data_IF_504956993331
#
_entry.id   IF_504956993331
#
_cell.length_a   1.000
_cell.length_b   1.000
_cell.length_c   1.000
_cell.angle_alpha   90.00
_cell.angle_beta   90.00
_cell.angle_gamma   90.00
#
_symmetry.space_group_name_H-M   'P 1'
#
loop_
_entity.id
_entity.type
_entity.pdbx_description
1 polymer ?
#
# COMPACT_ATOMS: atom_id res chain seq x y z
N UNK A 1 -30.74 -40.85 -3.92
CA UNK A 1 -32.11 -40.91 -3.77
C UNK A 1 -33.00 -39.82 -3.00
N UNK A 2 -33.47 -39.09 -3.63
CA UNK A 2 -34.43 -37.91 -3.13
C UNK A 2 -35.70 -38.70 -1.99
N UNK A 3 -35.66 -37.77 -0.99
CA UNK A 3 -36.85 -37.57 -0.43
C UNK A 3 -37.10 -36.37 -0.12
N UNK A 4 -37.51 -35.64 -0.69
CA UNK A 4 -38.31 -33.96 -0.19
C UNK A 4 -39.71 -34.69 0.16
N UNK A 5 -39.75 -33.74 1.90
CA UNK A 5 -41.77 -33.66 1.44
C UNK A 5 -42.28 -32.05 2.71
N UNK A 6 -42.64 -31.33 2.16
CA UNK A 6 -42.88 -30.06 2.75
C UNK A 6 -44.33 -30.43 3.13
N UNK A 7 -44.71 -30.06 4.44
CA UNK A 7 -46.14 -29.66 5.24
C UNK A 7 -46.19 -28.19 5.55
N UNK A 8 -46.98 -28.00 5.31
CA UNK A 8 -47.41 -26.04 5.86
C UNK A 8 -48.61 -26.23 6.81
N UNK A 9 -48.38 -24.95 7.83
CA UNK A 9 -49.46 -24.75 8.26
C UNK A 9 -49.25 -23.19 9.22
N UNK A 10 -49.30 -22.07 8.61
CA UNK A 10 -50.58 -21.26 8.94
C UNK A 10 -50.46 -20.85 10.14
N UNK A 11 -50.67 -18.91 10.13
CA UNK A 11 -50.79 -18.24 11.10
C UNK A 11 -51.64 -18.10 12.11
N UNK A 12 -51.15 -17.56 13.43
CA UNK A 12 -51.94 -16.79 13.88
C UNK A 12 -51.74 -15.83 14.88
N UNK A 13 -51.90 -14.58 14.94
CA UNK A 13 -51.46 -13.25 15.43
C UNK A 13 -52.17 -12.82 16.91
N UNK A 14 -51.28 -12.19 17.73
CA UNK A 14 -51.59 -11.47 19.01
C UNK A 14 -50.14 -10.68 19.21
N UNK A 15 -49.91 -9.59 19.40
CA UNK A 15 -50.69 -8.60 19.41
C UNK A 15 -50.49 -7.63 20.77
N UNK A 16 -50.26 -6.56 20.94
CA UNK A 16 -49.94 -5.58 22.20
C UNK A 16 -48.40 -5.41 22.37
N UNK A 17 -47.57 -4.50 22.13
CA UNK A 17 -47.87 -2.26 22.75
C UNK A 17 -47.32 -2.47 23.49
N UNK A 18 -45.81 -1.53 24.18
CA UNK A 18 -45.93 -0.13 23.42
C UNK A 18 -44.14 0.01 24.00
N UNK A 19 -43.96 1.03 23.90
CA UNK A 19 -42.27 1.09 23.12
C UNK A 19 -40.92 2.24 24.29
N UNK A 20 -39.88 2.04 23.72
CA UNK A 20 -38.74 2.58 24.33
C UNK A 20 -38.10 3.13 23.23
N UNK A 21 -38.70 4.69 23.26
CA UNK A 21 -37.87 6.08 22.49
C UNK A 21 -36.22 5.91 23.34
N UNK A 22 -35.22 5.75 22.04
CA UNK A 22 -34.10 5.91 21.53
C UNK A 22 -33.90 7.25 21.29
N UNK A 23 -33.46 8.43 22.01
CA UNK A 23 -32.94 9.76 21.39
C UNK A 23 -32.13 9.88 20.46
N UNK A 24 -32.13 10.76 19.57
CA UNK A 24 -30.91 11.17 18.42
C UNK A 24 -29.54 11.02 18.79
N UNK A 25 -28.67 10.45 18.16
CA UNK A 25 -27.22 10.57 18.47
C UNK A 25 -26.90 11.73 16.95
N UNK A 26 -26.06 12.76 17.71
CA UNK A 26 -25.83 13.85 17.20
C UNK A 26 -24.94 13.46 15.77
N UNK A 27 -25.90 13.86 14.90
CA UNK A 27 -24.87 13.72 13.27
C UNK A 27 -23.98 14.50 13.83
N UNK A 28 -22.86 14.28 13.88
CA UNK A 28 -20.66 15.02 13.54
C UNK A 28 -20.83 15.06 12.64
N UNK A 29 -20.92 16.18 11.80
CA UNK A 29 -20.44 16.18 10.64
C UNK A 29 -18.89 16.01 10.28
N UNK A 30 -18.83 14.86 9.72
CA UNK A 30 -17.54 14.68 9.61
C UNK A 30 -17.17 15.61 7.80
N UNK A 31 -15.96 16.38 8.79
CA UNK A 31 -15.54 17.33 8.03
C UNK A 31 -14.65 17.02 6.10
N UNK A 32 -14.84 17.37 5.04
CA UNK A 32 -14.31 16.99 4.21
C UNK A 32 -12.92 16.70 4.22
N UNK A 33 -12.11 15.33 4.12
CA UNK A 33 -10.66 15.45 4.76
C UNK A 33 -9.98 16.14 2.95
N UNK A 34 -9.04 16.94 3.02
CA UNK A 34 -8.75 17.55 2.05
C UNK A 34 -8.35 16.26 0.98
N UNK A 35 -8.23 15.34 -0.28
CA UNK A 35 -7.68 14.67 -0.78
C UNK A 35 -6.04 15.37 -0.65
N UNK A 36 -5.03 14.57 -0.18
CA UNK A 36 -3.52 15.06 -0.20
C UNK A 36 -3.42 13.30 -1.03
N UNK A 37 -3.39 13.46 -2.25
CA UNK A 37 -2.19 12.32 -3.41
C UNK A 37 -1.28 11.91 -2.29
N UNK A 38 -1.28 10.52 -1.88
CA UNK A 38 0.08 10.06 -1.04
C UNK A 38 0.75 9.43 -2.01
N UNK A 39 1.49 9.25 -2.61
CA UNK A 39 3.16 8.84 -3.15
C UNK A 39 3.67 7.85 -2.08
N UNK A 40 2.92 6.68 -2.48
CA UNK A 40 3.31 5.64 -1.18
C UNK A 40 4.65 5.48 -1.13
N UNK A 41 5.42 5.79 -0.06
CA UNK A 41 6.70 5.85 0.08
C UNK A 41 6.75 4.06 0.41
N UNK A 42 7.19 3.42 -0.42
CA UNK A 42 7.31 2.11 0.44
C UNK A 42 7.46 1.43 1.47
N UNK A 43 6.89 1.01 2.04
CA UNK A 43 6.68 0.50 3.88
C UNK A 43 7.84 -0.40 3.51
N UNK A 44 8.83 0.34 3.68
CA UNK A 44 10.57 -0.42 4.33
C UNK A 44 10.81 0.12 6.12
N UNK A 45 9.64 0.58 6.73
CA UNK A 45 9.35 0.42 8.29
C UNK A 45 9.51 -0.88 8.88
N UNK A 46 8.90 -2.10 8.04
CA UNK A 46 8.52 -3.23 9.14
C UNK A 46 10.25 -3.84 9.36
N UNK A 47 11.61 -3.42 8.38
CA UNK A 47 13.04 -3.54 8.62
C UNK A 47 13.92 -2.91 9.60
N UNK A 48 13.19 -1.60 9.82
CA UNK A 48 14.20 -0.91 10.88
C UNK A 48 13.64 -1.14 12.13
N UNK A 49 12.19 -1.44 12.11
CA UNK A 49 11.46 -1.86 13.44
C UNK A 49 11.89 -2.93 14.24
N UNK A 50 12.56 -3.78 13.22
CA UNK A 50 12.91 -5.36 13.84
C UNK A 50 14.30 -5.63 14.21
N UNK A 51 15.14 -4.88 13.83
CA UNK A 51 16.69 -4.43 14.17
C UNK A 51 16.72 -3.13 15.38
N UNK A 52 16.08 -2.61 16.03
CA UNK A 52 15.47 -1.87 17.24
C UNK A 52 15.16 -2.74 18.26
N UNK A 53 14.69 -3.99 18.09
CA UNK A 53 14.15 -4.82 19.09
C UNK A 53 14.94 -5.96 19.39
N UNK A 54 16.54 -5.57 18.75
CA UNK A 54 17.43 -6.52 18.78
C UNK A 54 18.85 -6.53 19.53
N UNK A 55 18.73 -4.75 19.44
CA UNK A 55 19.81 -3.61 19.96
C UNK A 55 19.87 -3.86 21.32
N UNK A 56 18.99 -4.30 21.84
CA UNK A 56 18.21 -4.25 23.64
C UNK A 56 18.75 -5.29 24.26
N UNK A 57 19.54 -5.91 23.58
CA UNK A 57 20.15 -7.95 24.52
C UNK A 57 21.60 -7.40 24.93
N UNK A 58 22.02 -6.29 24.55
CA UNK A 58 23.46 -6.00 25.71
C UNK A 58 23.21 -4.63 26.99
N UNK A 59 22.24 -4.55 27.89
CA UNK A 59 21.93 -4.36 28.87
C UNK A 59 20.99 -5.13 29.64
N UNK A 60 20.82 -5.54 30.79
CA UNK A 60 19.56 -6.06 31.73
C UNK A 60 19.07 -4.72 31.77
N UNK A 61 17.95 -4.59 31.47
CA UNK A 61 16.77 -3.62 31.00
C UNK A 61 15.65 -4.60 30.85
N UNK A 62 14.50 -4.43 32.24
CA UNK A 62 13.73 -5.37 32.02
C UNK A 62 12.20 -4.17 30.88
N UNK A 63 11.78 -5.02 30.74
CA UNK A 63 10.35 -4.46 29.37
C UNK A 63 9.79 -3.30 30.66
N UNK A 64 10.04 -2.22 29.17
CA UNK A 64 9.54 -0.87 29.66
C UNK A 64 7.65 -1.12 29.92
N UNK A 65 6.90 -0.27 30.56
CA UNK A 65 5.64 -0.06 31.07
C UNK A 65 5.32 0.39 29.70
N UNK A 66 4.03 -0.54 29.33
CA UNK A 66 3.61 -0.23 27.56
C UNK A 66 2.45 0.99 28.12
N UNK A 67 2.70 1.91 26.85
CA UNK A 67 1.91 3.04 27.03
C UNK A 67 0.79 3.12 26.09
N UNK A 68 -0.41 2.09 26.23
CA UNK A 68 -1.08 1.87 25.29
C UNK A 68 -2.11 3.15 24.28
N UNK A 69 -2.10 3.57 23.08
CA UNK A 69 -2.62 4.66 22.85
C UNK A 69 -3.80 4.65 22.95
N UNK A 70 -4.56 5.60 23.37
CA UNK A 70 -5.96 6.02 23.96
C UNK A 70 -7.08 6.33 22.70
N UNK A 71 -6.13 6.99 21.14
CA UNK A 71 -7.27 6.88 20.06
C UNK A 71 -6.09 6.59 18.90
N UNK A 72 -6.95 6.50 17.40
CA UNK A 72 -6.64 6.01 16.38
C UNK A 72 -6.72 4.55 16.86
N UNK A 73 -6.26 3.75 15.59
CA UNK A 73 -6.61 2.98 15.33
C UNK A 73 -6.58 1.69 16.61
N UNK A 74 -5.51 1.85 17.57
CA UNK A 74 -5.24 1.50 18.62
C UNK A 74 -7.10 1.43 19.59
N UNK A 75 -8.11 2.03 19.21
CA UNK A 75 -9.32 1.77 19.66
C UNK A 75 -9.97 0.76 19.20
N UNK A 76 -9.50 0.10 17.86
CA UNK A 76 -10.27 -0.95 17.14
C UNK A 76 -10.02 -2.17 17.87
N UNK A 77 -9.13 -2.59 18.71
CA UNK A 77 -8.20 -3.53 19.17
C UNK A 77 -8.71 -3.59 20.71
N UNK A 78 -8.65 -5.24 21.10
CA UNK A 78 -8.70 -4.98 22.56
C UNK A 78 -7.45 -4.40 23.16
N UNK A 79 -7.68 -4.14 24.89
CA UNK A 79 -6.57 -4.10 25.28
C UNK A 79 -5.45 -5.35 25.40
N UNK A 80 -4.43 -4.53 25.55
CA UNK A 80 -3.36 -5.52 25.53
C UNK A 80 -2.59 -6.86 26.10
N UNK A 81 -2.18 -7.67 25.85
CA UNK A 81 -2.43 -8.88 27.03
C UNK A 81 -1.60 -8.54 27.58
N UNK A 82 -0.56 -7.65 27.59
CA UNK A 82 0.32 -7.28 29.19
C UNK A 82 0.56 -5.85 28.69
N UNK A 83 1.02 -5.29 30.17
CA UNK A 83 1.21 -4.16 30.67
C UNK A 83 3.20 -3.58 30.08
N UNK A 84 3.66 -4.29 29.51
CA UNK A 84 4.80 -4.32 28.90
C UNK A 84 5.01 -4.47 27.44
N UNK A 85 6.13 -3.39 27.22
CA UNK A 85 6.50 -3.54 25.62
C UNK A 85 6.22 -1.96 25.38
N UNK A 86 6.44 -1.35 23.83
CA UNK A 86 6.90 -0.37 23.06
C UNK A 86 5.80 -0.52 22.07
N UNK A 87 4.94 0.79 21.81
CA UNK A 87 4.22 1.37 20.70
C UNK A 87 5.86 1.89 19.59
N UNK A 88 5.73 1.13 18.38
CA UNK A 88 6.58 1.63 17.46
C UNK A 88 6.28 2.80 16.43
N UNK A 89 5.00 2.96 15.94
CA UNK A 89 4.61 3.42 15.22
C UNK A 89 2.59 3.36 15.68
N UNK A 90 2.70 4.62 15.56
CA UNK A 90 0.90 4.97 15.67
C UNK A 90 0.58 6.43 15.07
N UNK A 91 -0.23 5.78 14.09
CA UNK A 91 -0.38 7.19 13.03
C UNK A 91 -1.96 7.09 12.35
N UNK A 92 -2.58 7.68 11.62
CA UNK A 92 -3.93 7.38 10.95
C UNK A 92 -3.61 6.23 9.83
N UNK A 93 -2.86 5.47 9.87
CA UNK A 93 -2.60 4.81 8.24
C UNK A 93 -2.19 3.78 9.10
N UNK A 94 -1.43 3.54 10.17
CA UNK A 94 -0.44 2.30 10.95
C UNK A 94 -0.27 2.25 12.58
N UNK A 95 -0.84 1.64 12.96
CA UNK A 95 -0.28 0.63 14.45
C UNK A 95 0.50 0.13 14.26
N UNK A 96 1.89 -0.39 14.79
CA UNK A 96 3.15 -1.36 15.12
C UNK A 96 3.12 -1.40 16.51
N UNK A 97 2.99 -2.58 17.09
CA UNK A 97 3.21 -2.66 18.61
C UNK A 97 4.07 -3.70 18.84
N UNK A 98 5.30 -3.83 19.88
CA UNK A 98 5.76 -5.12 20.23
C UNK A 98 5.06 -5.08 21.91
N UNK A 99 4.66 -6.11 22.05
CA UNK A 99 4.07 -6.49 23.24
C UNK A 99 5.31 -7.67 24.03
N UNK A 100 5.58 -7.35 25.02
CA UNK A 100 6.56 -8.52 26.33
C UNK A 100 5.45 -9.32 27.01
N UNK A 101 6.13 -10.59 27.69
CA UNK A 101 5.11 -11.31 28.60
C UNK A 101 4.20 -11.23 28.29
N UNK A 102 4.02 -11.89 26.90
CA UNK A 102 2.89 -12.44 26.47
C UNK A 102 3.05 -13.85 26.42
N UNK A 103 1.98 -14.50 27.57
CA UNK A 103 2.24 -16.03 27.29
C UNK A 103 1.34 -16.89 25.93
N UNK A 104 1.60 -17.86 25.47
CA UNK A 104 1.24 -18.70 24.55
C UNK A 104 -0.52 -18.96 24.98
N UNK A 105 -1.17 -18.96 26.01
CA UNK A 105 -2.62 -18.64 26.30
C UNK A 105 -3.07 -17.23 26.28
N UNK A 106 -2.26 -16.48 26.91
CA UNK A 106 -3.08 -14.98 26.74
C UNK A 106 -2.91 -14.44 25.03
N UNK A 107 -1.94 -15.13 24.18
CA UNK A 107 -1.86 -14.90 22.57
C UNK A 107 -2.86 -15.72 22.20
N UNK A 108 -3.30 -16.66 22.37
CA UNK A 108 -4.53 -16.99 21.70
C UNK A 108 -6.06 -16.51 22.52
N UNK A 109 -6.26 -16.32 23.52
CA UNK A 109 -6.96 -15.62 23.83
C UNK A 109 -7.26 -14.07 23.24
N UNK A 110 -6.29 -13.42 23.06
CA UNK A 110 -5.96 -12.17 22.64
C UNK A 110 -6.57 -11.98 21.01
N UNK A 111 -5.89 -13.65 20.25
CA UNK A 111 -6.46 -13.87 18.87
C UNK A 111 -8.11 -13.49 19.12
N UNK A 112 -8.59 -14.39 19.40
CA UNK A 112 -10.16 -14.28 19.91
C UNK A 112 -11.01 -13.12 20.29
N UNK A 113 -10.03 -12.59 20.96
CA UNK A 113 -10.58 -10.70 21.53
C UNK A 113 -10.73 -9.87 19.92
N UNK A 114 -9.66 -10.15 19.23
CA UNK A 114 -9.22 -9.33 17.89
C UNK A 114 -10.49 -10.03 16.97
N UNK A 115 -10.93 -11.65 17.11
CA UNK A 115 -12.38 -11.87 16.22
C UNK A 115 -13.66 -11.58 16.25
N UNK A 116 -13.70 -10.83 17.97
CA UNK A 116 -14.89 -10.37 18.71
C UNK A 116 -14.96 -8.79 18.17
N UNK A 117 -14.03 -8.65 17.75
CA UNK A 117 -13.58 -6.96 17.62
C UNK A 117 -13.90 -7.11 15.98
N UNK A 118 -13.69 -7.95 15.41
CA UNK A 118 -14.58 -7.99 13.87
C UNK A 118 -13.70 -8.96 12.74
N UNK A 119 -12.34 -8.86 13.40
CA UNK A 119 -11.36 -8.93 12.18
C UNK A 119 -11.62 -10.54 11.98
N UNK A 120 -12.57 -11.05 10.87
CA UNK A 120 -12.98 -11.94 10.73
C UNK A 120 -13.28 -12.52 9.22
N UNK A 121 -12.63 -11.80 8.58
CA UNK A 121 -12.67 -11.78 6.91
C UNK A 121 -11.34 -12.02 6.60
N UNK A 122 -11.34 -12.94 5.97
CA UNK A 122 -10.22 -13.91 4.66
C UNK A 122 -9.22 -13.61 5.75
N UNK A 123 -9.15 -14.93 7.03
CA UNK A 123 -8.58 -14.97 7.83
C UNK A 123 -7.07 -16.20 7.57
N UNK A 124 -6.51 -16.13 7.78
CA UNK A 124 -4.96 -16.66 7.85
C UNK A 124 -4.53 -16.85 9.37
N UNK A 125 -4.36 -18.01 9.44
CA UNK A 125 -3.51 -18.45 11.22
C UNK A 125 -3.02 -19.52 11.26
N UNK A 126 -2.25 -20.18 11.73
CA UNK A 126 -1.31 -20.81 12.35
C UNK A 126 -0.97 -20.37 14.23
N UNK A 127 -0.40 -21.42 14.33
CA UNK A 127 0.03 -21.41 16.10
C UNK A 127 0.57 -19.92 17.02
N UNK A 128 1.38 -19.22 15.92
CA UNK A 128 2.30 -18.29 15.73
C UNK A 128 1.90 -16.92 15.29
N UNK A 129 0.98 -17.10 14.62
CA UNK A 129 0.36 -15.96 13.67
C UNK A 129 -1.33 -16.19 13.57
N UNK A 130 -1.56 -14.93 12.93
CA UNK A 130 -2.91 -14.49 13.04
C UNK A 130 -3.10 -13.00 11.81
N UNK A 131 -4.11 -13.03 10.89
CA UNK A 131 -3.34 -12.11 9.88
C UNK A 131 -5.13 -12.19 9.25
N UNK A 132 -5.70 -11.01 9.42
CA UNK A 132 -7.56 -10.77 9.16
C UNK A 132 -7.35 -9.50 8.93
N UNK A 133 -8.90 -9.73 8.72
CA UNK A 133 -9.73 -8.02 8.06
C UNK A 133 -10.84 -8.17 8.84
N UNK A 134 -11.37 -6.55 8.99
CA UNK A 134 -12.91 -6.41 9.48
C UNK A 134 -13.38 -5.95 8.07
N UNK A 135 -14.81 -5.80 8.41
CA UNK A 135 -15.51 -6.06 7.19
C UNK A 135 -15.41 -4.20 6.31
N UNK A 136 -14.64 -3.92 7.34
CA UNK A 136 -14.40 -2.20 6.32
C UNK A 136 -13.31 -2.07 6.19
N UNK A 137 -12.81 -3.80 5.94
CA UNK A 137 -10.99 -3.40 5.65
C UNK A 137 -10.01 -3.13 6.02
N UNK A 138 -9.98 -2.85 7.05
CA UNK A 138 -8.48 -3.17 8.46
C UNK A 138 -7.99 -4.20 8.21
N UNK A 139 -6.60 -3.83 8.42
CA UNK A 139 -6.13 -5.11 8.44
C UNK A 139 -5.28 -5.31 9.67
N UNK A 140 -5.56 -6.58 10.37
CA UNK A 140 -4.60 -7.06 11.27
C UNK A 140 -3.48 -8.15 11.33
N UNK A 141 -2.62 -7.83 11.51
CA UNK A 141 -1.62 -8.90 11.48
C UNK A 141 -0.90 -9.09 12.90
N UNK A 142 -0.55 -10.52 13.59
CA UNK A 142 -0.45 -10.68 14.67
C UNK A 142 0.88 -11.45 14.46
N UNK A 143 2.33 -11.11 15.06
CA UNK A 143 2.99 -12.62 15.08
C UNK A 143 3.78 -12.85 16.73
N UNK A 144 3.54 -13.92 16.86
CA UNK A 144 3.91 -14.58 18.38
C UNK A 144 5.41 -15.45 18.64
N UNK A 145 6.20 -14.54 18.78
CA UNK A 145 7.36 -15.34 19.56
C UNK A 145 7.29 -15.88 20.64
N UNK A 146 7.19 -17.15 20.80
CA UNK A 146 7.11 -18.43 22.10
C UNK A 146 8.41 -17.99 22.74
N UNK A 147 9.78 -18.08 22.06
CA UNK A 147 11.02 -18.16 22.73
C UNK A 147 11.28 -17.12 23.38
N UNK A 148 10.59 -15.76 23.30
CA UNK A 148 11.01 -14.90 23.88
C UNK A 148 9.84 -13.99 24.42
N UNK A 149 8.53 -15.23 24.38
CA UNK A 149 6.95 -14.37 24.89
C UNK A 149 6.80 -13.33 24.76
N UNK A 150 6.73 -12.79 22.97
CA UNK A 150 6.79 -11.71 22.60
C UNK A 150 5.37 -11.70 21.78
N UNK A 151 4.17 -10.87 21.52
CA UNK A 151 3.61 -10.40 20.38
C UNK A 151 3.83 -9.32 19.70
N UNK A 152 3.76 -9.45 18.01
CA UNK A 152 4.35 -8.23 17.49
C UNK A 152 2.79 -8.20 17.18
N UNK A 153 1.90 -6.85 17.34
CA UNK A 153 0.80 -6.64 15.96
C UNK A 153 0.82 -5.54 15.28
N UNK A 154 0.45 -5.50 14.40
CA UNK A 154 0.55 -4.94 13.12
C UNK A 154 -0.74 -4.39 12.43
N UNK A 155 -1.39 -2.92 13.08
CA UNK A 155 -2.64 -2.68 12.35
C UNK A 155 -2.88 -1.49 11.25
N UNK A 156 -3.11 -1.89 10.48
CA UNK A 156 -3.66 -1.08 9.20
C UNK A 156 -4.68 -0.73 8.66
N UNK A 157 -4.66 0.89 8.77
CA UNK A 157 -6.33 1.46 7.82
C UNK A 157 -6.95 0.74 6.92
N UNK A 158 -8.06 0.68 7.03
CA UNK A 158 -8.97 0.60 5.71
C UNK A 158 -8.38 1.31 4.51
N UNK A 159 -7.78 0.40 2.96
CA UNK A 159 -7.51 1.43 1.74
C UNK A 159 -8.92 2.48 1.90
N UNK A 160 -8.56 3.63 1.40
CA UNK A 160 -9.50 4.63 0.97
C UNK A 160 -9.57 3.84 -1.26
N UNK A 161 -10.42 3.37 -1.12
CA UNK A 161 -11.02 2.65 -2.10
C UNK A 161 -12.26 3.57 -2.20
N UNK A 162 -12.65 3.54 -4.06
CA UNK A 162 -13.86 4.25 -4.69
C UNK A 162 -14.40 4.24 -5.80
N UNK A 163 -15.20 4.32 -6.74
CA UNK A 163 -15.88 3.95 -7.89
C UNK A 163 -14.65 4.63 -8.53
N UNK A 164 -14.26 4.24 -9.87
CA UNK A 164 -13.96 4.99 -10.39
C UNK A 164 -14.00 4.38 -12.66
N UNK A 165 -14.09 5.31 -13.14
CA UNK A 165 -14.04 5.15 -14.35
C UNK A 165 -12.61 4.63 -15.01
N UNK A 166 -12.70 3.63 -15.90
CA UNK A 166 -11.63 2.56 -16.54
C UNK A 166 -11.09 3.50 -17.75
N UNK A 167 -9.77 3.80 -17.61
CA UNK A 167 -9.71 4.67 -18.82
C UNK A 167 -9.37 4.05 -20.01
N UNK A 168 -10.15 5.08 -21.02
CA UNK A 168 -10.41 4.61 -22.69
C UNK A 168 -9.35 5.03 -23.39
N UNK A 169 -8.26 5.83 -23.08
CA UNK A 169 -6.67 5.86 -23.00
C UNK A 169 -5.72 5.80 -22.32
N UNK A 170 -4.49 5.64 -23.24
CA UNK A 170 -3.37 5.42 -22.75
C UNK A 170 -3.05 3.65 -22.52
N UNK A 171 -2.40 3.04 -22.39
CA UNK A 171 -1.76 1.75 -21.59
C UNK A 171 -2.93 0.99 -21.13
N UNK A 172 -4.03 1.56 -20.32
CA UNK A 172 -5.08 0.91 -19.34
C UNK A 172 -6.39 0.34 -20.89
N UNK A 173 -6.26 1.47 -21.85
CA UNK A 173 -7.34 1.13 -22.98
C UNK A 173 -6.85 -0.39 -24.01
N UNK A 174 -5.83 -0.95 -23.72
CA UNK A 174 -5.56 -1.94 -24.24
C UNK A 174 -5.48 -2.72 -23.52
N UNK A 175 -6.12 -3.10 -22.31
CA UNK A 175 -6.68 -4.10 -21.64
C UNK A 175 -8.16 -4.53 -21.42
N UNK A 176 -8.82 -5.46 -21.50
CA UNK A 176 -10.24 -5.68 -21.08
C UNK A 176 -10.81 -4.55 -19.79
N UNK A 177 -11.96 -4.08 -19.47
CA UNK A 177 -11.90 -4.09 -18.24
C UNK A 177 -12.09 -5.10 -17.36
N UNK A 178 -11.67 -4.61 -15.87
CA UNK A 178 -11.78 -5.57 -14.74
C UNK A 178 -12.86 -5.85 -14.09
N UNK A 179 -13.26 -7.05 -13.63
CA UNK A 179 -14.69 -7.45 -13.23
C UNK A 179 -15.33 -6.15 -12.07
N UNK A 180 -14.52 -5.40 -11.51
CA UNK A 180 -14.75 -4.59 -10.66
C UNK A 180 -13.49 -3.15 -10.93
N UNK A 181 -14.49 -2.11 -10.75
CA UNK A 181 -13.84 -0.86 -10.96
C UNK A 181 -14.10 0.08 -9.64
N UNK A 182 -14.41 -0.32 -8.46
CA UNK A 182 -14.34 -0.24 -7.32
C UNK A 182 -12.74 -0.01 -6.73
N UNK A 183 -11.58 0.81 -6.38
CA UNK A 183 -10.50 0.45 -5.86
C UNK A 183 -10.03 1.95 -6.27
N UNK A 184 -8.58 1.93 -5.79
CA UNK A 184 -7.63 2.98 -6.19
C UNK A 184 -6.86 3.06 -6.89
N UNK A 185 -6.67 4.22 -7.55
CA UNK A 185 -5.62 4.59 -8.62
C UNK A 185 -4.44 5.22 -8.35
N UNK A 186 -3.20 4.34 -8.47
CA UNK A 186 -2.13 4.94 -8.17
C UNK A 186 -1.16 5.90 -9.22
N UNK A 187 -1.32 5.28 -10.20
CA UNK A 187 -0.59 5.71 -11.59
C UNK A 187 -1.53 6.11 -12.84
N UNK A 188 -1.73 6.91 -13.33
CA UNK A 188 -2.09 7.15 -14.49
C UNK A 188 -1.72 8.31 -15.62
N UNK A 189 -1.13 7.53 -16.01
CA UNK A 189 -0.32 8.36 -17.43
C UNK A 189 -0.47 7.68 -19.24
N UNK A 190 0.82 8.80 -19.59
CA UNK A 190 1.00 7.80 -21.46
C UNK A 190 1.38 6.43 -21.30
N UNK A 191 2.31 6.36 -20.09
CA UNK A 191 3.06 4.96 -20.55
C UNK A 191 3.06 3.82 -19.50
N UNK A 192 2.34 4.37 -18.19
CA UNK A 192 1.92 3.51 -17.06
C UNK A 192 0.59 3.68 -16.76
N UNK A 193 -0.30 2.60 -16.55
CA UNK A 193 -1.43 2.78 -15.20
C UNK A 193 -1.10 1.80 -14.34
N UNK A 194 -1.33 1.98 -13.05
CA UNK A 194 -1.21 1.47 -11.77
C UNK A 194 -2.64 1.37 -11.18
N UNK A 195 -3.18 0.42 -10.57
CA UNK A 195 -4.99 0.41 -9.66
C UNK A 195 -4.93 -0.87 -8.56
N UNK A 196 -5.11 -0.36 -7.58
CA UNK A 196 -5.72 -1.38 -7.03
C UNK A 196 -6.99 -1.68 -6.69
N UNK A 197 -8.09 -2.93 -7.53
CA UNK A 197 -9.58 -2.96 -7.18
C UNK A 197 -9.64 -3.71 -6.64
N UNK A 198 -11.07 -3.73 -5.80
CA UNK A 198 -11.42 -4.69 -4.43
C UNK A 198 -12.84 -5.60 -5.41
N UNK A 199 -13.64 -6.10 -4.44
CA UNK A 199 -14.74 -7.20 -4.63
C UNK A 199 -14.45 -8.31 -5.45
N UNK A 200 -13.46 -8.26 -5.32
CA UNK A 200 -13.11 -10.01 -6.22
C UNK A 200 -13.17 -11.09 -5.39
N UNK A 201 -13.08 -11.99 -6.51
CA UNK A 201 -13.12 -13.61 -5.72
C UNK A 201 -11.73 -14.05 -6.50
N UNK A 202 -10.94 -14.91 -5.98
CA UNK A 202 -9.93 -15.92 -6.95
C UNK A 202 -10.38 -16.50 -8.00
N UNK A 203 -11.26 -17.30 -7.97
CA UNK A 203 -12.25 -17.28 -9.39
C UNK A 203 -12.54 -16.13 -10.60
N UNK A 204 -12.95 -14.92 -10.08
CA UNK A 204 -13.13 -13.82 -10.65
C UNK A 204 -11.94 -13.31 -11.07
N UNK A 205 -10.64 -13.25 -10.45
CA UNK A 205 -9.31 -12.91 -10.79
C UNK A 205 -9.02 -13.66 -12.04
N UNK A 206 -8.92 -15.19 -11.83
CA UNK A 206 -8.57 -16.55 -12.79
C UNK A 206 -9.08 -16.61 -14.06
N UNK A 207 -10.33 -15.78 -14.45
CA UNK A 207 -11.22 -15.83 -15.33
C UNK A 207 -10.92 -14.40 -15.76
N UNK A 208 -10.36 -13.24 -15.19
CA UNK A 208 -9.89 -11.70 -15.65
C UNK A 208 -8.56 -12.01 -16.38
N UNK A 209 -7.77 -12.94 -15.97
CA UNK A 209 -6.62 -13.05 -16.84
C UNK A 209 -6.71 -13.75 -17.50
N UNK A 210 -7.52 -15.15 -17.99
CA UNK A 210 -7.98 -15.51 -19.29
C UNK A 210 -8.69 -14.43 -19.70
N UNK A 211 -9.40 -13.54 -19.30
CA UNK A 211 -9.93 -12.49 -20.36
C UNK A 211 -8.71 -11.75 -20.89
N UNK A 212 -7.56 -11.12 -20.00
CA UNK A 212 -6.67 -10.62 -20.82
C UNK A 212 -5.75 -11.59 -21.90
N UNK A 213 -5.57 -13.29 -21.72
CA UNK A 213 -4.50 -14.30 -22.61
C UNK A 213 -5.77 -13.58 -23.74
N UNK A 214 -7.23 -14.02 -23.86
CA UNK A 214 -8.48 -13.54 -25.03
C UNK A 214 -8.32 -12.16 -25.37
N UNK A 215 -7.54 -11.43 -24.97
CA UNK A 215 -7.28 -10.23 -25.77
C UNK A 215 -5.85 -10.18 -26.28
N UNK A 216 -5.40 -10.75 -26.41
CA UNK A 216 -3.81 -11.03 -26.69
C UNK A 216 -2.59 -10.82 -26.25
N UNK A 217 -2.88 -10.98 -25.13
CA UNK A 217 -1.97 -10.71 -24.33
C UNK A 217 -0.89 -12.55 -23.56
N UNK A 218 -0.15 -12.97 -24.61
CA UNK A 218 0.14 -14.34 -24.65
C UNK A 218 1.55 -14.70 -24.77
N UNK A 219 1.88 -12.77 -25.02
CA UNK A 219 3.61 -12.95 -25.56
C UNK A 219 4.10 -13.21 -24.06
N UNK A 220 5.45 -13.92 -23.85
CA UNK A 220 6.42 -13.89 -22.95
C UNK A 220 5.43 -14.16 -21.37
N UNK A 221 3.96 -15.27 -21.38
CA UNK A 221 3.42 -14.72 -20.22
C UNK A 221 4.09 -15.85 -19.38
N UNK A 222 3.40 -15.49 -17.80
CA UNK A 222 3.81 -16.39 -16.73
C UNK A 222 2.40 -16.26 -15.87
N UNK A 223 1.93 -17.34 -15.58
CA UNK A 223 0.41 -17.24 -14.80
C UNK A 223 0.02 -18.48 -13.76
N UNK A 224 -0.30 -18.08 -12.53
CA UNK A 224 0.49 -18.76 -10.97
C UNK A 224 -1.37 -18.85 -10.89
N UNK A 225 -1.58 -19.16 -9.63
CA UNK A 225 -2.93 -18.85 -9.08
C UNK A 225 -3.39 -18.01 -8.42
N UNK A 226 -2.64 -16.86 -7.86
CA UNK A 226 -2.25 -15.77 -7.73
C UNK A 226 -1.78 -14.33 -8.34
N UNK A 227 -0.99 -14.69 -9.94
CA UNK A 227 -0.40 -13.72 -10.50
C UNK A 227 -1.19 -14.01 -12.03
N UNK A 228 -0.35 -13.09 -12.65
CA UNK A 228 -0.57 -13.26 -14.45
C UNK A 228 0.01 -12.29 -14.91
N UNK A 229 1.38 -12.52 -15.85
CA UNK A 229 1.77 -10.85 -16.38
C UNK A 229 2.36 -11.88 -17.81
N UNK A 230 1.49 -10.75 -18.85
CA UNK A 230 2.08 -11.22 -20.15
C UNK A 230 1.85 -9.81 -20.63
N UNK A 231 2.69 -9.60 -22.34
CA UNK A 231 2.49 -8.47 -23.30
C UNK A 231 1.83 -9.06 -24.61
N UNK A 232 1.53 -7.99 -24.52
CA UNK A 232 0.65 -8.12 -26.18
C UNK A 232 1.74 -8.43 -27.49
N UNK A 233 0.91 -8.36 -28.91
CA UNK A 233 1.84 -7.99 -29.68
C UNK A 233 2.48 -6.49 -30.62
N UNK A 234 1.51 -5.58 -29.23
CA UNK A 234 2.37 -4.37 -29.22
C UNK A 234 2.89 -3.82 -28.52
N UNK A 235 3.50 -4.49 -27.49
CA UNK A 235 4.44 -4.64 -26.42
C UNK A 235 3.90 -3.78 -25.64
N UNK A 236 2.54 -3.87 -25.45
CA UNK A 236 2.08 -3.28 -23.74
C UNK A 236 2.42 -4.64 -22.87
N UNK A 237 2.48 -4.29 -22.17
CA UNK A 237 2.74 -5.22 -20.97
C UNK A 237 1.53 -4.96 -19.38
N UNK A 238 1.05 -6.41 -19.65
CA UNK A 238 0.08 -6.08 -18.15
C UNK A 238 0.60 -7.15 -17.12
N UNK A 239 0.10 -6.57 -15.94
CA UNK A 239 0.68 -7.65 -14.63
C UNK A 239 -0.42 -6.96 -13.30
N UNK A 240 -0.72 -8.55 -13.43
CA UNK A 240 -1.98 -8.91 -12.51
C UNK A 240 -1.46 -9.41 -10.69
N UNK A 241 -1.73 -9.05 -9.86
CA UNK A 241 -1.74 -9.54 -8.58
C UNK A 241 -2.42 -9.70 -7.71
N UNK A 242 -2.80 -10.96 -7.43
CA UNK A 242 -3.95 -11.03 -6.39
C UNK A 242 -3.57 -10.99 -5.24
N UNK A 243 -4.42 -10.37 -4.18
CA UNK A 243 -3.79 -9.57 -2.78
C UNK A 243 -5.36 -10.01 -1.87
N UNK A 244 -4.98 -10.17 -1.08
CA UNK A 244 -5.77 -10.44 0.17
C UNK A 244 -7.16 -9.81 0.05
N UNK A 245 -7.79 -10.20 0.70
CA UNK A 245 -9.18 -9.40 0.73
C UNK A 245 -10.03 -9.05 -0.31
N UNK A 246 -9.86 -9.96 -1.42
CA UNK A 246 -10.64 -10.19 -2.85
C UNK A 246 -9.92 -8.83 -3.45
N UNK A 247 -8.84 -8.44 -3.42
CA UNK A 247 -8.00 -7.52 -4.32
C UNK A 247 -7.11 -8.10 -5.25
N UNK A 248 -7.31 -6.79 -6.46
CA UNK A 248 -6.03 -7.40 -7.16
C UNK A 248 -5.31 -6.10 -7.39
N UNK A 249 -4.33 -5.91 -7.52
CA UNK A 249 -3.24 -5.08 -8.12
C UNK A 249 -3.17 -5.36 -9.35
N UNK A 250 -3.62 -4.12 -10.30
CA UNK A 250 -3.28 -4.35 -11.83
C UNK A 250 -2.02 -2.82 -12.47
N UNK A 251 -1.24 -3.44 -12.98
CA UNK A 251 -0.02 -2.35 -13.10
C UNK A 251 0.05 -2.67 -14.90
N UNK A 252 -0.10 -2.13 -15.67
CA UNK A 252 0.11 -2.16 -17.22
C UNK A 252 1.18 -0.68 -17.49
N UNK A 253 1.86 -0.97 -18.67
CA UNK A 253 3.12 -0.43 -18.99
C UNK A 253 2.71 -0.28 -20.37
N UNK A 254 3.31 0.67 -21.39
CA UNK A 254 3.34 0.93 -22.70
C UNK A 254 4.66 -0.16 -23.84
N UNK A 255 4.48 -0.10 -24.74
CA UNK A 255 5.83 -0.47 -25.14
C UNK A 255 7.08 0.69 -24.72
N UNK A 256 8.19 0.21 -24.82
CA UNK A 256 9.33 1.29 -24.81
C UNK A 256 9.56 2.35 -26.12
N UNK A 257 9.06 2.00 -26.65
CA UNK A 257 8.85 2.69 -28.41
C UNK A 257 7.88 3.82 -28.42
N UNK A 258 6.58 3.27 -27.48
CA UNK A 258 5.47 4.61 -27.51
C UNK A 258 5.64 5.09 -26.50
N UNK A 259 6.05 5.50 -25.64
CA UNK A 259 6.48 5.84 -24.27
C UNK A 259 6.87 7.47 -24.65
N UNK A 260 7.28 7.67 -25.92
CA UNK A 260 8.05 9.16 -26.16
C UNK A 260 6.96 9.81 -27.31
N UNK A 261 5.51 9.56 -27.71
CA UNK A 261 4.48 10.23 -28.20
C UNK A 261 3.45 10.96 -27.32
N UNK A 262 3.82 11.96 -26.60
CA UNK A 262 2.91 13.04 -26.04
C UNK A 262 2.23 12.96 -27.27
N UNK A 263 0.92 12.91 -27.59
CA UNK A 263 0.17 13.15 -28.86
C UNK A 263 -0.99 14.33 -28.00
N UNK A 264 -0.65 15.64 -27.90
CA UNK A 264 -1.87 16.75 -27.56
C UNK A 264 -1.81 17.73 -28.74
N UNK A 265 -1.95 17.74 -29.99
CA UNK A 265 -3.05 18.68 -30.40
C UNK A 265 -3.42 17.93 -32.36
N UNK A 266 -4.68 18.70 -31.84
CA UNK A 266 -5.54 18.07 -33.33
C UNK A 266 -5.41 19.51 -34.84
N UNK A 267 -5.59 18.97 -35.83
CA UNK A 267 -5.49 19.04 -37.20
C UNK A 267 -5.97 20.76 -37.63
N UNK A 268 -5.30 21.23 -37.71
CA UNK A 268 -5.65 22.12 -38.87
C UNK A 268 -4.47 22.10 -40.23
N UNK A 269 -4.95 22.33 -41.17
CA UNK A 269 -4.48 22.46 -42.23
C UNK A 269 -4.10 24.24 -42.94
N UNK A 270 -3.13 24.71 -43.24
CA UNK A 270 -2.71 25.41 -44.26
C UNK A 270 -1.43 25.67 -44.54
N UNK A 271 -1.09 26.67 -45.91
CA UNK A 271 -0.17 26.49 -46.51
C UNK A 271 1.14 27.57 -46.25
N UNK A 272 2.52 27.01 -46.67
CA UNK A 272 3.75 27.19 -46.75
C UNK A 272 3.89 29.32 -47.00
N UNK A 273 4.31 30.24 -46.27
CA UNK A 273 5.19 31.17 -46.70
C UNK A 273 6.81 31.31 -45.74
N UNK A 274 7.95 31.70 -46.01
CA UNK A 274 8.83 32.12 -45.14
C UNK A 274 8.68 34.00 -45.35
N UNK A 275 9.97 34.69 -45.25
CA UNK A 275 10.18 34.75 -43.70
C UNK A 275 10.60 36.48 -43.50
N UNK A 276 10.78 36.89 -41.85
CA UNK A 276 11.56 38.10 -41.53
C UNK A 276 11.80 38.15 -40.33
N UNK A 277 12.91 38.29 -39.92
CA UNK A 277 13.78 38.29 -38.35
C UNK A 277 12.87 40.12 -38.01
N UNK A 278 13.07 40.30 -37.07
CA UNK A 278 13.67 41.09 -35.80
C UNK A 278 12.93 41.99 -34.66
N UNK A 279 13.71 41.41 -33.14
CA UNK A 279 13.79 41.97 -31.96
C UNK A 279 12.70 41.68 -30.80
N UNK A 280 13.54 41.32 -30.08
CA UNK A 280 13.00 41.68 -28.25
C UNK A 280 13.24 42.55 -27.92
N UNK A 281 12.46 43.02 -27.13
CA UNK A 281 12.93 42.96 -25.41
C UNK A 281 12.32 42.48 -24.60
N UNK A 282 12.88 41.97 -23.48
CA UNK A 282 12.52 41.28 -22.53
C UNK A 282 11.57 41.98 -21.25
N UNK A 283 11.34 40.68 -20.49
CA UNK A 283 10.11 40.26 -18.89
C UNK A 283 9.16 39.80 -19.20
N UNK A 284 9.05 38.55 -18.82
CA UNK A 284 9.14 38.09 -17.16
C UNK A 284 9.36 36.79 -17.73
N UNK A 285 10.32 36.05 -16.60
CA UNK A 285 10.44 34.72 -16.71
C UNK A 285 9.19 33.46 -16.13
N UNK A 286 8.10 33.41 -16.67
CA UNK A 286 7.31 31.75 -16.32
C UNK A 286 8.82 30.25 -16.54
N UNK A 287 8.59 29.73 -15.46
CA UNK A 287 9.63 28.54 -15.74
C UNK A 287 9.53 27.77 -17.13
N UNK A 288 10.39 27.43 -17.69
CA UNK A 288 10.24 26.60 -18.80
C UNK A 288 10.29 25.39 -18.41
N UNK A 289 9.26 24.81 -19.35
CA UNK A 289 9.35 23.03 -19.52
C UNK A 289 10.37 22.82 -19.96
N UNK A 290 11.17 22.46 -18.90
CA UNK A 290 12.22 21.78 -19.61
C UNK A 290 11.76 20.56 -19.34
N UNK A 291 11.88 19.72 -20.72
CA UNK A 291 11.37 17.98 -20.51
C UNK A 291 12.49 16.96 -20.59
N UNK A 292 12.43 17.59 -19.24
CA UNK A 292 13.65 16.47 -18.41
C UNK A 292 13.40 16.31 -16.75
N UNK A 293 14.24 15.55 -16.03
CA UNK A 293 13.55 15.85 -14.19
C UNK A 293 14.16 16.70 -14.02
N UNK A 294 12.84 17.73 -12.77
CA UNK A 294 12.97 18.85 -12.19
C UNK A 294 13.91 18.60 -11.79
N UNK A 295 15.36 19.80 -10.91
CA UNK A 295 16.29 19.16 -10.21
C UNK A 295 15.95 19.36 -8.73
N UNK A 296 14.97 19.64 -8.08
CA UNK A 296 14.68 19.43 -7.07
C UNK A 296 13.90 18.14 -6.63
N UNK A 297 13.47 17.52 -7.13
CA UNK A 297 12.66 16.75 -7.47
C UNK A 297 13.68 15.29 -7.70
N UNK A 298 14.54 15.25 -8.69
CA UNK A 298 15.50 14.51 -8.42
C UNK A 298 16.69 14.74 -7.18
N UNK A 299 16.68 15.76 -6.71
CA UNK A 299 17.68 15.39 -5.39
C UNK A 299 17.01 14.99 -4.63
N UNK A 300 15.25 14.87 -4.59
CA UNK A 300 14.54 14.48 -3.17
C UNK A 300 15.02 12.80 -4.07
N UNK A 301 14.82 12.72 -4.96
CA UNK A 301 14.79 10.96 -5.33
C UNK A 301 15.81 10.38 -5.09
N UNK A 302 17.22 10.74 -5.10
CA UNK A 302 18.67 10.57 -5.37
C UNK A 302 18.86 10.47 -3.88
N UNK A 303 18.42 10.99 -2.74
CA UNK A 303 18.75 10.94 -1.44
C UNK A 303 17.59 10.23 -0.64
N UNK A 304 16.60 10.11 -1.61
CA UNK A 304 15.56 8.95 -1.25
C UNK A 304 16.36 7.26 -1.89
N UNK A 305 16.68 6.84 -2.47
CA UNK A 305 17.33 5.71 -3.04
C UNK A 305 18.85 5.88 -2.12
N UNK A 306 19.64 6.97 -1.63
CA UNK A 306 20.44 6.69 -0.65
C UNK A 306 20.35 6.68 0.29
N UNK A 307 19.12 6.67 1.09
CA UNK A 307 19.07 6.27 2.57
C UNK A 307 18.93 4.84 2.20
N UNK A 308 17.90 4.20 1.59
CA UNK A 308 17.81 3.06 1.17
C UNK A 308 18.96 1.91 0.81
N UNK A 309 19.83 2.85 0.34
CA UNK A 309 21.11 2.11 -0.13
C UNK A 309 22.08 1.99 0.91
N UNK A 310 22.05 3.01 2.13
CA UNK A 310 22.59 3.35 3.31
C UNK A 310 21.87 1.83 3.97
N UNK A 311 20.66 1.95 4.62
CA UNK A 311 19.61 0.76 4.89
C UNK A 311 20.13 -0.66 4.58
N UNK A 312 19.96 -0.49 3.28
CA UNK A 312 20.50 -2.14 3.04
C UNK A 312 22.01 -2.68 3.37
N UNK A 313 23.27 -2.07 3.59
CA UNK A 313 24.85 -1.46 3.66
C UNK A 313 24.08 -1.65 5.30
N UNK A 314 23.75 -1.40 5.93
CA UNK A 314 23.10 -1.43 7.45
C UNK A 314 23.15 -2.71 7.80
N UNK A 315 21.96 -3.42 6.94
CA UNK A 315 20.90 -4.58 7.21
C UNK A 315 22.50 -5.34 6.78
N UNK A 316 23.34 -5.75 6.23
CA UNK A 316 24.18 -6.63 5.90
C UNK A 316 25.46 -6.56 7.01
N UNK A 317 25.74 -5.33 7.34
CA UNK A 317 26.67 -5.10 8.33
C UNK A 317 25.91 -5.61 9.59
N UNK A 318 24.77 -6.04 9.86
CA UNK A 318 23.61 -6.22 11.39
C UNK A 318 23.66 -7.41 11.54
N UNK A 319 23.25 -8.54 10.13
CA UNK A 319 23.55 -10.01 9.88
C UNK A 319 24.92 -10.42 10.45
N UNK A 320 26.18 -9.54 10.07
CA UNK A 320 27.24 -9.89 10.31
C UNK A 320 27.95 -9.91 11.45
N UNK A 321 27.28 -8.68 12.67
CA UNK A 321 27.41 -8.60 13.90
C UNK A 321 26.81 -7.36 14.31
N UNK A 322 25.16 -8.31 14.93
CA UNK A 322 24.47 -7.08 15.82
C UNK A 322 24.27 -6.80 16.97
N UNK A 323 25.34 -7.02 17.19
CA UNK A 323 25.99 -6.13 18.74
C UNK A 323 26.93 -5.42 18.34
N UNK A 324 27.66 -5.22 17.49
CA UNK A 324 28.47 -3.85 17.11
C UNK A 324 27.79 -2.50 17.79
N UNK A 325 28.60 -1.55 18.84
CA UNK A 325 28.24 -0.18 18.72
C UNK A 325 28.55 0.73 17.78
N UNK A 326 29.16 0.29 16.65
CA UNK A 326 29.13 1.31 15.57
C UNK A 326 28.20 1.17 14.35
N UNK A 327 27.35 0.10 14.68
CA UNK A 327 25.60 0.13 14.41
C UNK A 327 24.57 0.74 15.01
N UNK A 328 24.85 0.80 16.44
CA UNK A 328 23.80 1.91 17.49
C UNK A 328 23.75 2.57 16.65
N UNK A 329 25.10 3.83 16.62
CA UNK A 329 25.20 4.95 16.59
C UNK A 329 24.68 5.08 15.23
N UNK A 330 24.67 4.03 13.83
CA UNK A 330 24.17 4.31 12.40
C UNK A 330 22.88 4.10 12.65
N UNK A 331 22.41 3.37 13.64
CA UNK A 331 21.11 3.06 13.67
C UNK A 331 20.17 4.64 14.26
N UNK A 332 20.83 5.19 15.01
CA UNK A 332 20.34 6.21 15.73
C UNK A 332 20.40 7.82 14.66
N UNK A 333 21.17 7.58 13.99
CA UNK A 333 21.41 8.97 12.62
C UNK A 333 20.79 8.31 11.35
N UNK A 334 20.46 7.19 11.16
CA UNK A 334 19.18 6.48 10.15
C UNK A 334 18.41 6.97 10.81
N UNK A 335 17.20 7.06 12.04
CA UNK A 335 16.35 7.19 12.41
C UNK A 335 15.93 8.52 12.43
N UNK A 336 16.85 9.25 12.70
CA UNK A 336 16.70 10.79 12.91
C UNK A 336 16.62 11.35 11.07
N UNK A 337 17.72 10.94 10.40
CA UNK A 337 17.48 10.74 8.56
C UNK A 337 16.17 10.46 8.25
N UNK A 338 15.31 9.41 8.64
CA UNK A 338 14.19 8.55 7.92
C UNK A 338 13.03 9.90 8.64
N UNK A 339 12.98 10.63 9.39
CA UNK A 339 12.32 12.18 9.85
C UNK A 339 12.05 12.89 8.71
N UNK A 340 12.92 13.51 8.29
CA UNK A 340 13.94 14.53 7.24
C UNK A 340 13.59 13.74 5.90
N UNK A 341 13.46 12.95 5.64
CA UNK A 341 13.48 12.27 4.61
C UNK A 341 11.69 12.14 4.08
N UNK A 342 10.93 11.39 5.10
CA UNK A 342 9.05 11.48 4.91
C UNK A 342 9.00 13.02 5.29
N UNK A 343 9.46 14.05 6.26
CA UNK A 343 9.05 15.27 5.61
C UNK A 343 9.33 15.77 3.95
N UNK A 344 10.37 15.24 3.41
CA UNK A 344 10.83 15.79 2.34
C UNK A 344 10.17 15.04 1.68
N UNK A 345 9.53 13.54 1.40
CA UNK A 345 8.57 13.40 0.70
C UNK A 345 6.89 13.62 0.73
N UNK A 346 6.82 13.88 1.70
CA UNK A 346 5.54 14.76 1.98
C UNK A 346 5.18 16.03 1.14
N UNK A 347 6.05 16.64 1.35
CA UNK A 347 6.54 18.01 0.94
C UNK A 347 6.70 18.19 -0.69
N UNK A 348 6.60 16.94 -1.52
CA UNK A 348 6.01 16.65 -3.01
C UNK A 348 4.73 17.60 -3.64
N UNK A 349 5.24 18.61 -4.44
CA UNK A 349 3.29 18.64 -4.65
C UNK A 349 3.38 17.73 -5.99
N UNK A 350 2.98 16.49 -5.69
CA UNK A 350 2.44 15.39 -7.00
C UNK A 350 1.56 16.22 -8.14
N UNK A 351 0.71 17.53 -8.08
CA UNK A 351 0.42 17.83 -9.14
C UNK A 351 0.84 18.89 -9.89
N UNK A 352 2.28 18.56 -9.98
CA UNK A 352 2.82 19.18 -10.59
C UNK A 352 3.95 18.73 -11.01
N UNK A 353 4.43 17.15 -11.16
CA UNK A 353 5.15 16.57 -11.61
C UNK A 353 5.33 16.44 -13.03
N UNK A 354 6.53 16.14 -13.61
CA UNK A 354 6.58 16.07 -14.87
C UNK A 354 6.36 14.60 -15.47
N UNK A 355 6.12 14.53 -16.15
CA UNK A 355 6.30 12.84 -17.07
C UNK A 355 7.63 12.48 -16.13
N UNK A 356 8.64 13.45 -17.08
CA UNK A 356 10.19 12.69 -16.18
C UNK A 356 10.56 12.69 -15.00
N UNK A 357 9.75 13.16 -14.31
CA UNK A 357 9.78 13.59 -12.42
C UNK A 357 9.51 11.99 -12.27
N UNK A 358 7.87 11.66 -12.98
CA UNK A 358 7.32 10.32 -12.53
C UNK A 358 8.41 8.98 -12.96
N UNK A 359 8.82 9.26 -14.13
CA UNK A 359 9.69 7.94 -14.92
C UNK A 359 11.32 7.98 -13.88
N UNK A 360 11.74 9.15 -13.06
CA UNK A 360 12.36 8.95 -12.39
C UNK A 360 12.53 8.35 -11.50
N UNK A 361 11.50 8.73 -11.03
CA UNK A 361 10.67 8.43 -9.44
C UNK A 361 10.80 6.29 -8.97
N UNK A 362 10.12 5.99 -10.55
CA UNK A 362 9.71 4.77 -10.62
C UNK A 362 11.18 3.71 -11.08
N UNK A 363 12.35 4.42 -12.14
CA UNK A 363 13.70 3.86 -12.04
C UNK A 363 14.17 3.75 -10.75
N UNK A 364 13.95 5.24 -9.83
CA UNK A 364 14.68 5.04 -8.15
C UNK A 364 14.29 3.87 -7.24
N UNK A 365 12.93 3.67 -7.55
CA UNK A 365 11.86 2.65 -6.74
C UNK A 365 12.69 1.17 -7.31
N UNK A 366 12.59 0.69 -8.38
CA UNK A 366 12.87 -0.03 -8.78
C UNK A 366 14.52 -0.53 -8.38
N UNK A 367 15.56 0.32 -8.58
CA UNK A 367 16.48 0.37 -8.24
C UNK A 367 17.05 0.00 -6.34
N UNK A 368 16.30 0.90 -5.54
CA UNK A 368 15.97 0.80 -4.50
C UNK A 368 15.41 -0.79 -3.97
N UNK A 369 14.39 -1.21 -4.72
CA UNK A 369 14.03 -2.30 -4.68
C UNK A 369 15.13 -3.88 -5.13
N UNK A 370 15.90 -3.69 -6.28
CA UNK A 370 16.70 -4.58 -6.36
C UNK A 370 17.75 -4.67 -4.97
N UNK A 371 18.01 -3.35 -4.60
CA UNK A 371 19.06 -3.20 -3.73
C UNK A 371 18.55 -3.96 -2.42
N UNK A 372 17.70 -3.68 -1.93
CA UNK A 372 16.87 -4.55 -0.58
C UNK A 372 16.33 -6.10 -1.03
N UNK A 373 16.17 -6.68 -2.29
CA UNK A 373 16.20 -8.02 -2.33
C UNK A 373 17.83 -8.92 -2.11
N UNK A 374 18.72 -7.85 -2.66
CA UNK A 374 20.08 -8.66 -2.60
C UNK A 374 20.43 -9.03 -0.46
N UNK A 375 19.93 -8.01 0.05
CA UNK A 375 19.87 -8.20 1.39
C UNK A 375 19.75 -9.25 2.27
N UNK A 376 18.34 -9.96 1.57
CA UNK A 376 17.73 -11.13 2.02
C UNK A 376 18.10 -12.49 1.68
N UNK A 377 18.94 -12.47 0.90
CA UNK A 377 19.69 -14.27 0.37
C UNK A 377 21.16 -14.07 1.11
#
# INVERSE_FOLDING_TARGET
>A
MRFELTIKLTNCRLGIGVPVEWEAASTGKKSPRKRRGCLIAIAVIILIAIVGGAISRCSGGGSEDLQWPSSGLAQLLPDPPSTKGTVLINDEDQLSVHIDEVSADAYEAYVQECQDKGFTVDIESESDSFDGFTEEGEHLSLSYYSSSERLNIDLEAALEMADFAWPTVGPAASVPVPPSTHGSVTVNSGSQFTATVDGLTAESFNAYADTCMGAGFTVDYDKGDDYFHADNAAGVHVSLMWKRFGMMGISISASMEDASTDTGSTDQADTSAEPTTAETPATDAAPADTGGVSPDFKATMDSYEAFFSEYADFMVAYQANASSPELLAQYADMMARYADMTQSMDSIDENNLSAADYAYYIEVTGRITAKLASVTQ
#
